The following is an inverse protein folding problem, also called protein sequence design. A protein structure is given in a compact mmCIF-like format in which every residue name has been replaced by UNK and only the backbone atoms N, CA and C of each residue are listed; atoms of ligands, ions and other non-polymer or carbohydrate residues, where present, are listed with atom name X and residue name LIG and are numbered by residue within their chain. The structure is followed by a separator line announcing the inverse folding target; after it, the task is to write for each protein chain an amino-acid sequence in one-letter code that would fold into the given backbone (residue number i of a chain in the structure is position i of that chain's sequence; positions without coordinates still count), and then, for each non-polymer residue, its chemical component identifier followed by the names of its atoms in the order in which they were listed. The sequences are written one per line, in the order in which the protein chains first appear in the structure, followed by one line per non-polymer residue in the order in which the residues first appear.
data_IF_009050758454
#
_entry.id   IF_009050758454
#
_cell.length_a   1.000
_cell.length_b   1.000
_cell.length_c   1.000
_cell.angle_alpha   90.00
_cell.angle_beta   90.00
_cell.angle_gamma   90.00
#
_symmetry.space_group_name_H-M   'P 1'
#
loop_
_entity.id
_entity.type
_entity.pdbx_description
1 polymer ?
#
# COMPACT_ATOMS: atom_id res chain seq x y z
N UNK A 1 -36.56 -4.35 -14.85
CA UNK A 1 -36.13 -4.64 -13.69
C UNK A 1 -34.55 -5.25 -14.34
N UNK A 2 -33.60 -4.25 -14.29
CA UNK A 2 -32.70 -4.59 -12.80
C UNK A 2 -31.60 -2.94 -12.45
N UNK A 3 -32.12 -2.74 -11.25
CA UNK A 3 -31.61 -2.28 -10.21
C UNK A 3 -30.81 -2.17 -9.46
N UNK A 4 -29.22 -2.58 -9.47
CA UNK A 4 -28.30 -3.07 -8.83
C UNK A 4 -27.02 -2.28 -9.38
N UNK A 5 -26.64 -0.69 -9.82
CA UNK A 5 -25.92 -0.01 -9.08
C UNK A 5 -25.71 -0.35 -8.03
N UNK A 6 -24.03 -0.83 -7.39
CA UNK A 6 -23.73 -0.95 -6.09
C UNK A 6 -23.75 0.28 -5.75
N UNK A 7 -23.93 0.55 -4.11
CA UNK A 7 -24.28 1.71 -3.60
C UNK A 7 -22.67 1.75 -3.11
N UNK A 8 -21.66 2.49 -3.63
CA UNK A 8 -20.41 3.24 -3.12
C UNK A 8 -20.93 4.13 -2.49
N UNK A 9 -21.94 4.79 -2.16
CA UNK A 9 -22.51 5.66 -1.10
C UNK A 9 -21.70 5.81 0.11
N UNK A 10 -20.69 6.77 0.35
CA UNK A 10 -20.25 7.22 1.22
C UNK A 10 -19.70 6.44 2.45
N UNK A 11 -19.37 5.97 2.07
CA UNK A 11 -18.70 5.03 3.46
C UNK A 11 -17.64 6.17 4.65
N UNK A 12 -17.98 6.68 5.44
CA UNK A 12 -16.88 7.54 5.91
C UNK A 12 -15.82 7.21 6.29
N UNK A 13 -14.81 8.17 5.56
CA UNK A 13 -13.58 8.27 5.16
C UNK A 13 -13.11 8.20 6.62
N UNK A 14 -13.26 8.53 7.67
CA UNK A 14 -13.38 9.05 9.37
C UNK A 14 -11.98 8.20 10.11
N UNK A 15 -11.94 6.90 9.63
CA UNK A 15 -11.67 5.68 10.15
C UNK A 15 -9.84 5.85 9.07
N UNK A 16 -9.93 6.51 8.02
CA UNK A 16 -8.29 6.79 7.15
C UNK A 16 -7.50 7.95 8.23
N UNK A 17 -6.97 7.28 9.38
CA UNK A 17 -5.96 8.83 9.85
C UNK A 17 -4.49 7.86 9.97
N UNK A 18 -3.61 9.06 9.96
CA UNK A 18 -2.02 8.74 10.10
C UNK A 18 -1.87 7.38 11.00
N UNK A 19 -2.33 7.48 12.28
CA UNK A 19 -2.81 6.01 13.61
C UNK A 19 -3.05 5.21 13.47
N UNK A 20 -4.13 5.15 12.23
CA UNK A 20 -4.81 4.08 12.51
C UNK A 20 -4.06 3.35 11.26
N UNK A 21 -3.46 3.78 9.62
CA UNK A 21 -2.86 3.34 9.14
C UNK A 21 -1.53 2.68 9.67
N UNK A 22 -0.87 3.49 10.58
CA UNK A 22 0.50 3.00 11.26
C UNK A 22 0.10 1.69 11.93
N UNK A 23 -1.07 1.76 12.98
CA UNK A 23 -1.43 0.78 13.58
C UNK A 23 -1.48 -0.92 12.63
N UNK A 24 -2.66 -0.70 11.70
CA UNK A 24 -2.83 -1.72 10.83
C UNK A 24 -1.25 -2.13 10.10
N UNK A 25 -0.47 -1.30 9.58
CA UNK A 25 0.71 -1.75 9.38
C UNK A 25 1.80 -2.78 10.35
N UNK A 26 1.44 -2.47 11.66
CA UNK A 26 1.83 -3.35 12.63
C UNK A 26 1.35 -4.18 12.78
N UNK A 27 -0.39 -4.60 12.24
CA UNK A 27 -0.99 -5.86 12.48
C UNK A 27 -0.23 -6.68 11.72
N UNK A 28 -0.46 -6.09 10.29
CA UNK A 28 0.13 -6.69 9.11
C UNK A 28 1.64 -7.54 9.41
N UNK A 29 2.10 -7.29 10.47
CA UNK A 29 3.87 -7.85 11.13
C UNK A 29 4.84 -6.89 10.03
N UNK A 30 4.66 -5.77 10.05
CA UNK A 30 5.69 -4.74 9.33
C UNK A 30 6.29 -4.35 10.43
N UNK A 31 7.81 -5.03 11.06
CA UNK A 31 8.83 -3.97 11.89
C UNK A 31 8.81 -2.48 11.78
N UNK A 32 9.06 -1.69 13.38
CA UNK A 32 9.25 -0.42 13.04
C UNK A 32 9.89 0.34 12.47
N UNK A 33 10.82 -0.13 11.92
CA UNK A 33 11.98 0.82 11.12
C UNK A 33 10.98 1.19 9.59
N UNK A 34 10.40 -0.04 9.13
CA UNK A 34 9.73 0.14 7.82
C UNK A 34 8.95 0.90 8.18
N UNK A 35 7.89 0.49 9.19
CA UNK A 35 6.86 1.38 9.14
C UNK A 35 7.07 2.98 9.23
N UNK A 36 8.13 3.30 10.51
CA UNK A 36 8.29 5.03 10.08
C UNK A 36 8.93 5.42 9.14
N UNK A 37 9.73 4.54 8.08
CA UNK A 37 10.01 5.33 6.29
C UNK A 37 8.79 5.24 5.93
N UNK A 38 7.64 4.30 5.49
CA UNK A 38 6.38 4.65 5.56
C UNK A 38 5.70 5.97 5.62
N UNK A 39 5.48 6.09 7.21
CA UNK A 39 5.27 7.03 7.89
C UNK A 39 5.65 8.24 7.36
N UNK A 40 6.94 8.34 7.30
CA UNK A 40 7.47 9.75 6.57
C UNK A 40 6.83 10.09 5.56
N UNK A 41 6.57 9.09 4.48
CA UNK A 41 6.08 9.69 3.12
C UNK A 41 4.53 9.59 3.11
N UNK A 42 3.93 9.27 4.11
CA UNK A 42 2.57 9.47 3.94
C UNK A 42 1.94 10.73 5.20
N UNK A 43 2.89 10.90 5.89
CA UNK A 43 2.54 12.33 6.55
C UNK A 43 3.37 13.20 5.93
N UNK A 44 4.67 13.36 5.37
CA UNK A 44 4.78 14.56 4.38
C UNK A 44 3.56 15.01 3.35
N UNK A 45 2.98 13.07 2.57
CA UNK A 45 1.54 14.26 1.78
C UNK A 45 0.43 14.55 2.65
N UNK A 46 -0.17 14.13 4.01
CA UNK A 46 -0.98 14.49 4.99
C UNK A 46 -0.85 15.99 4.71
N UNK A 47 0.50 16.31 5.61
CA UNK A 47 0.52 17.70 5.51
C UNK A 47 0.36 18.84 4.12
N UNK A 48 0.68 18.20 2.97
CA UNK A 48 0.63 18.97 2.06
C UNK A 48 -0.90 19.29 1.31
N UNK A 49 -1.28 18.07 1.47
CA UNK A 49 -2.52 18.24 1.04
C UNK A 49 -4.02 18.36 2.45
N UNK A 50 -3.62 18.12 3.43
CA UNK A 50 -4.53 18.04 4.19
C UNK A 50 -5.53 17.20 4.63
N UNK A 51 -6.50 16.87 5.34
CA UNK A 51 -6.93 15.52 5.97
C UNK A 51 -7.87 14.86 5.11
N UNK A 52 -8.61 16.02 4.11
CA UNK A 52 -10.00 15.15 3.25
C UNK A 52 -9.34 14.66 2.62
N UNK A 53 -8.55 15.36 1.58
CA UNK A 53 -7.29 15.08 0.44
C UNK A 53 -6.65 13.63 0.73
N UNK A 54 -5.88 13.94 1.76
CA UNK A 54 -5.17 12.28 2.14
C UNK A 54 -6.41 11.64 1.96
N UNK A 55 -7.30 11.36 2.90
CA UNK A 55 -8.50 10.27 3.14
C UNK A 55 -8.71 9.89 1.77
N UNK A 56 -9.24 11.23 0.90
CA UNK A 56 -9.76 10.44 -0.26
C UNK A 56 -8.71 9.96 -1.46
N UNK A 57 -7.44 10.36 -1.47
CA UNK A 57 -6.13 9.46 -2.07
C UNK A 57 -6.06 8.63 -1.75
N UNK A 58 -5.77 8.12 -0.05
CA UNK A 58 -5.59 6.85 0.50
C UNK A 58 -6.14 5.80 -0.29
N UNK A 59 -7.79 5.96 0.16
CA UNK A 59 -8.90 5.06 -0.32
C UNK A 59 -8.53 4.82 -2.16
N UNK A 60 -8.07 6.38 -2.48
CA UNK A 60 -8.31 5.85 -4.05
C UNK A 60 -7.05 5.05 -4.67
N UNK A 61 -6.11 4.22 -3.67
CA UNK A 61 -4.92 3.72 -3.92
C UNK A 61 -5.57 2.47 -4.32
N UNK A 62 -6.37 1.64 -4.78
CA UNK A 62 -6.76 0.42 -4.85
C UNK A 62 -6.16 -0.08 -5.68
N UNK A 63 -5.28 -0.68 -5.27
CA UNK A 63 -3.86 -1.43 -5.77
C UNK A 63 -2.92 -0.42 -6.87
N UNK A 64 -2.68 0.58 -6.94
CA UNK A 64 -2.11 1.72 -7.29
C UNK A 64 -0.58 1.96 -6.77
N UNK A 65 0.14 1.92 -7.05
CA UNK A 65 1.48 2.24 -6.51
C UNK A 65 0.91 3.68 -6.17
N UNK A 66 1.80 4.03 -4.88
CA UNK A 66 1.59 5.70 -4.23
C UNK A 66 3.05 6.28 -5.17
N UNK A 67 2.09 7.48 -5.87
CA UNK A 67 3.62 8.22 -6.61
C UNK A 67 4.97 8.18 -5.95
N UNK A 68 5.28 8.11 -4.53
CA UNK A 68 6.18 8.58 -3.48
C UNK A 68 7.14 6.98 -3.87
N UNK A 69 6.49 5.90 -4.42
CA UNK A 69 7.38 4.86 -4.56
C UNK A 69 7.21 4.16 -6.22
N UNK A 70 6.77 5.26 -7.04
CA UNK A 70 7.50 5.02 -8.35
C UNK A 70 8.55 5.74 -8.51
N UNK A 71 9.68 5.98 -7.88
CA UNK A 71 10.82 6.56 -7.64
C UNK A 71 11.44 4.99 -7.87
N UNK A 72 12.15 4.17 -8.82
CA UNK A 72 12.60 3.17 -8.92
C UNK A 72 13.80 2.86 -7.78
N UNK A 73 14.76 4.17 -7.74
CA UNK A 73 15.90 3.88 -6.23
C UNK A 73 15.67 4.16 -5.40
N UNK A 74 14.30 4.85 -5.24
CA UNK A 74 13.93 4.97 -3.64
C UNK A 74 13.57 3.38 -3.37
N UNK A 75 12.73 3.01 -4.39
CA UNK A 75 12.15 1.50 -4.09
C UNK A 75 13.25 0.27 -3.58
N UNK A 76 14.67 0.47 -4.72
CA UNK A 76 15.34 -0.15 -4.18
C UNK A 76 16.18 -0.33 -2.87
N UNK A 77 15.89 1.31 -2.86
CA UNK A 77 17.15 1.10 -1.52
C UNK A 77 15.79 0.95 0.01
N UNK A 78 14.66 0.67 -0.12
CA UNK A 78 14.13 0.30 0.75
C UNK A 78 13.83 -1.28 0.91
N UNK A 79 14.17 -1.46 -0.42
CA UNK A 79 14.36 -3.32 -0.71
C UNK A 79 15.95 -3.75 0.52
N UNK A 80 16.41 -2.94 0.06
CA UNK A 80 18.20 -3.43 0.12
C UNK A 80 17.89 -3.37 1.63
N UNK A 81 17.39 -2.11 2.55
CA UNK A 81 17.00 -1.87 3.92
C UNK A 81 16.15 -3.30 4.82
N UNK A 82 15.03 -3.70 3.93
CA UNK A 82 14.20 -4.27 4.49
C UNK A 82 13.78 -5.81 3.44
N UNK A 83 15.00 -6.31 3.34
CA UNK A 83 14.96 -7.15 1.73
C UNK A 83 14.39 -8.48 2.62
N UNK A 84 14.42 -9.03 3.53
CA UNK A 84 13.87 -10.29 4.73
C UNK A 84 12.01 -9.94 4.67
N UNK A 85 11.71 -8.78 5.05
CA UNK A 85 10.56 -8.44 5.27
C UNK A 85 9.69 -8.36 4.14
N UNK A 86 10.26 -7.43 3.09
CA UNK A 86 10.16 -7.72 1.91
C UNK A 86 9.55 -8.76 0.93
N UNK A 87 10.63 -10.07 0.98
CA UNK A 87 10.26 -11.37 0.95
C UNK A 87 9.47 -12.11 1.64
N UNK A 88 9.60 -11.54 3.13
CA UNK A 88 8.35 -12.34 3.73
C UNK A 88 7.02 -11.94 3.38
N UNK A 89 6.89 -10.83 3.04
CA UNK A 89 5.48 -10.17 2.66
C UNK A 89 4.79 -10.44 1.34
N UNK A 90 6.04 -11.03 0.25
CA UNK A 90 5.83 -11.28 -1.10
C UNK A 90 5.48 -13.05 -1.17
N UNK A 91 5.80 -13.46 -0.29
CA UNK A 91 5.38 -14.95 -0.01
C UNK A 91 4.27 -14.58 0.33
N UNK A 92 3.40 -14.02 1.67
CA UNK A 92 2.32 -14.34 1.86
C UNK A 92 1.35 -13.60 0.86
N UNK A 93 1.74 -12.87 0.17
CA UNK A 93 0.56 -12.60 -0.97
C UNK A 93 0.73 -13.48 -2.13
N UNK A 94 2.07 -14.40 -2.29
CA UNK A 94 1.65 -15.51 -3.70
C UNK A 94 1.17 -16.57 -2.37
N UNK A 95 0.83 -17.06 -1.33
CA UNK A 95 -0.05 -17.78 -0.97
C UNK A 95 -1.84 -16.79 -1.03
N UNK A 96 -1.84 -15.80 -0.37
CA UNK A 96 -3.16 -15.31 -0.16
C UNK A 96 -3.80 -14.91 -2.27
N UNK A 97 -3.34 -14.67 -2.84
CA UNK A 97 -3.75 -14.72 -4.33
C UNK A 97 -3.67 -15.87 -5.23
N UNK A 98 -2.57 -17.24 -4.63
CA UNK A 98 -2.07 -18.00 -5.50
C UNK A 98 -1.65 -17.73 -6.93
N UNK A 99 -0.80 -16.48 -7.05
CA UNK A 99 0.40 -15.96 -8.29
C UNK A 99 1.04 -15.83 -7.81
N UNK A 100 2.44 -16.16 -8.52
CA UNK A 100 3.59 -15.73 -8.19
C UNK A 100 3.79 -13.93 -8.31
N UNK A 101 4.49 -13.28 -7.65
CA UNK A 101 4.59 -11.97 -7.81
C UNK A 101 5.40 -11.76 -9.38
N UNK A 102 5.82 -12.11 -9.64
CA UNK A 102 6.01 -11.83 -11.35
C UNK A 102 5.04 -11.68 -12.01
N UNK A 103 3.87 -12.46 -11.85
CA UNK A 103 2.43 -12.72 -12.43
C UNK A 103 1.95 -11.10 -11.99
N UNK A 104 1.72 -11.00 -11.06
CA UNK A 104 0.90 -9.72 -9.76
C UNK A 104 1.67 -8.67 -10.24
N UNK A 105 3.13 -8.33 -10.77
CA UNK A 105 3.13 -7.28 -11.41
C UNK A 105 3.70 -7.16 -12.94
N UNK A 106 3.45 -7.93 -13.61
CA UNK A 106 3.32 -8.10 -14.81
C UNK A 106 3.82 -6.66 -15.63
N UNK A 107 2.84 -6.01 -15.39
CA UNK A 107 2.84 -4.35 -15.84
C UNK A 107 3.87 -3.75 -15.41
N UNK A 108 5.18 -4.39 -14.62
CA UNK A 108 5.95 -3.56 -14.13
C UNK A 108 7.34 -4.53 -14.45
N UNK A 109 7.05 -5.22 -15.56
CA UNK A 109 8.36 -5.97 -16.27
C UNK A 109 9.37 -5.67 -16.12
N UNK A 110 9.72 -4.39 -16.58
CA UNK A 110 10.79 -3.84 -17.35
C UNK A 110 11.25 -2.77 -16.56
N UNK A 111 11.08 -2.44 -14.65
CA UNK A 111 11.96 -2.22 -13.74
C UNK A 111 12.95 -2.82 -13.24
N UNK A 112 13.68 -2.63 -12.65
CA UNK A 112 14.48 -3.17 -11.21
C UNK A 112 13.39 -4.63 -10.24
N UNK A 113 13.80 -5.83 -10.17
CA UNK A 113 13.36 -6.76 -9.36
C UNK A 113 13.03 -6.24 -7.75
N UNK A 114 14.18 -5.66 -7.32
CA UNK A 114 13.99 -5.03 -6.46
C UNK A 114 12.55 -4.12 -5.89
N UNK A 115 12.82 -3.21 -6.87
CA UNK A 115 11.93 -1.58 -6.87
C UNK A 115 10.78 -1.88 -6.80
N UNK A 116 10.22 -3.41 -8.35
CA UNK A 116 8.71 -4.16 -8.88
C UNK A 116 8.38 -4.80 -7.28
N UNK A 117 9.86 -5.78 -6.45
CA UNK A 117 8.44 -6.24 -5.29
C UNK A 117 8.29 -5.12 -4.16
N UNK A 118 9.07 -4.42 -3.94
CA UNK A 118 8.61 -3.43 -2.80
C UNK A 118 7.32 -2.59 -3.56
N UNK A 119 7.19 -2.53 -4.48
CA UNK A 119 5.80 -1.60 -5.07
C UNK A 119 5.00 -2.10 -4.68
N UNK A 120 5.01 -3.99 -5.26
CA UNK A 120 4.06 -5.06 -5.37
C UNK A 120 3.51 -4.81 -3.13
N UNK A 121 4.35 -4.93 -2.67
CA UNK A 121 3.84 -4.99 -1.32
C UNK A 121 3.87 -3.68 -0.43
N UNK A 122 4.07 -2.64 -1.29
CA UNK A 122 3.48 -1.32 -0.83
C UNK A 122 1.91 -1.14 -1.19
N UNK A 123 1.86 -1.48 -2.61
CA UNK A 123 0.46 -1.59 -3.26
C UNK A 123 -0.57 -1.86 -2.99
N UNK A 124 -0.23 -3.00 -2.38
CA UNK A 124 -1.06 -4.43 -1.93
C UNK A 124 -1.53 -4.18 -0.66
N UNK A 125 -0.10 -4.02 0.33
CA UNK A 125 -0.72 -4.05 1.67
C UNK A 125 -1.13 -2.65 2.00
N UNK A 126 -1.05 -1.18 1.36
CA UNK A 126 -1.77 0.20 1.82
C UNK A 126 -3.18 -0.32 0.92
N UNK A 127 -3.67 -1.04 0.42
CA UNK A 127 -5.30 -0.82 -0.68
C UNK A 127 -5.85 -1.54 0.61
N UNK A 128 -4.91 -2.95 0.98
CA UNK A 128 -5.83 -3.76 2.19
C UNK A 128 -6.39 -2.96 3.53
N UNK A 129 -4.56 -2.13 3.93
CA UNK A 129 -5.50 -1.09 4.76
C UNK A 129 -6.37 -0.29 4.87
N UNK A 130 -6.34 0.58 3.56
CA UNK A 130 -7.75 1.17 3.40
C UNK A 130 -9.37 0.74 3.29
N UNK A 131 -9.09 -0.99 2.51
CA UNK A 131 -10.46 -1.47 2.99
C UNK A 131 -10.77 -1.90 4.04
N UNK A 132 -9.77 -2.59 5.01
CA UNK A 132 -9.95 -3.11 6.18
C UNK A 132 -10.53 -1.61 7.17
N UNK A 133 -10.17 0.02 6.69
CA UNK A 133 -10.37 0.75 7.46
C UNK A 133 -11.77 1.50 7.06
N UNK A 134 -12.41 1.05 6.19
CA UNK A 134 -13.88 1.23 5.41
C UNK A 134 -15.10 0.22 6.11
N UNK A 135 -14.50 -0.78 6.87
CA UNK A 135 -15.54 -2.11 6.97
C UNK A 135 -15.20 -1.95 8.91
#
# INVERSE_FOLDING_TARGET
MIKKIFNFKDKPLVNITLDNIQNRMYEIGFNKEFVEEIMIILVKRFNKSGKKEFQEWFNGLHYRIPDEFNDELLAIKIYEKHSLLIEEQIKELEKETKLSWEIQTEELKNINEKARKVQLVIRDRLSGIALDLLN
#
